data_IF_480466146716
#
_entry.id   IF_480466146716
#
_cell.length_a   1.000
_cell.length_b   1.000
_cell.length_c   1.000
_cell.angle_alpha   90.00
_cell.angle_beta   90.00
_cell.angle_gamma   90.00
#
_symmetry.space_group_name_H-M   'P 1'
#
loop_
_entity.id
_entity.type
_entity.pdbx_description
1 polymer ?
#
# COMPACT_ATOMS: atom_id res chain seq x y z
N UNK A 1 19.19 2.69 30.44
CA UNK A 1 19.07 3.73 29.90
C UNK A 1 17.41 4.02 30.23
N UNK A 2 16.90 5.33 30.57
CA UNK A 2 16.16 6.05 31.47
C UNK A 2 15.62 6.86 29.63
N UNK A 3 14.43 7.21 29.28
CA UNK A 3 13.73 7.66 28.45
C UNK A 3 12.62 8.01 28.29
N UNK A 4 12.10 9.01 27.69
CA UNK A 4 10.73 9.95 27.60
C UNK A 4 10.08 8.73 26.54
N UNK A 5 8.92 8.24 26.86
CA UNK A 5 7.72 7.82 25.26
C UNK A 5 7.01 8.67 25.26
N UNK A 6 6.94 9.73 23.98
CA UNK A 6 5.59 9.73 23.71
C UNK A 6 4.86 8.89 23.04
N UNK A 7 3.42 9.61 23.55
CA UNK A 7 2.09 8.44 23.03
C UNK A 7 1.53 9.30 22.27
N UNK A 8 1.41 9.26 20.77
CA UNK A 8 0.73 10.21 19.90
C UNK A 8 -0.44 9.98 19.47
N UNK A 9 -1.14 9.10 20.56
CA UNK A 9 -2.94 8.74 20.94
C UNK A 9 -3.63 9.77 20.48
N UNK A 10 -3.63 10.98 21.32
CA UNK A 10 -4.23 12.05 21.25
C UNK A 10 -4.54 12.97 19.96
N UNK A 11 -3.60 13.11 18.71
CA UNK A 11 -3.48 13.29 17.81
C UNK A 11 -3.75 12.53 17.00
N UNK A 12 -4.66 12.66 16.36
CA UNK A 12 -5.68 11.42 15.57
C UNK A 12 -6.63 11.85 14.64
N UNK A 13 -7.19 13.09 14.51
CA UNK A 13 -8.01 13.88 13.99
C UNK A 13 -7.59 13.95 12.06
N UNK A 14 -8.01 13.62 11.18
CA UNK A 14 -8.87 14.02 10.44
C UNK A 14 -9.02 15.66 9.91
N UNK A 15 -8.16 16.62 9.98
CA UNK A 15 -8.75 17.93 10.32
C UNK A 15 -9.55 18.60 9.11
N UNK A 16 -9.00 18.03 7.53
CA UNK A 16 -9.75 18.40 5.85
C UNK A 16 -9.56 16.87 5.21
N UNK A 17 -9.97 17.05 4.31
CA UNK A 17 -9.79 16.09 2.98
C UNK A 17 -10.81 17.38 1.98
N UNK A 18 -9.59 17.73 0.97
CA UNK A 18 -10.48 18.36 -0.19
C UNK A 18 -10.69 17.66 -1.31
N UNK A 19 -12.05 17.10 -1.37
CA UNK A 19 -12.15 16.60 -2.89
C UNK A 19 -11.58 16.38 -4.27
N UNK A 20 -11.85 18.04 -4.73
CA UNK A 20 -11.58 18.52 -5.89
C UNK A 20 -10.11 18.52 -5.96
N UNK A 21 -9.11 18.42 -5.25
CA UNK A 21 -7.56 18.35 -4.91
C UNK A 21 -6.86 17.11 -4.74
N UNK A 22 -7.69 16.60 -3.86
CA UNK A 22 -7.26 15.06 -3.20
C UNK A 22 -6.31 15.17 -2.19
N UNK A 23 -6.15 16.58 -1.70
CA UNK A 23 -5.05 17.01 -0.14
C UNK A 23 -6.19 16.47 0.97
N UNK A 24 -6.03 15.81 1.75
CA UNK A 24 -5.87 15.43 3.24
C UNK A 24 -4.85 15.97 4.12
N UNK A 25 -5.73 16.49 5.42
CA UNK A 25 -4.57 16.90 6.05
C UNK A 25 -4.94 16.26 7.39
N UNK A 26 -3.88 15.26 8.02
CA UNK A 26 -4.42 14.49 9.16
C UNK A 26 -3.26 14.85 9.91
N UNK A 27 -3.81 14.58 11.55
CA UNK A 27 -2.98 14.83 12.69
C UNK A 27 -1.94 13.17 12.36
N UNK A 28 -0.89 12.87 13.38
CA UNK A 28 0.42 11.87 12.79
C UNK A 28 0.07 10.45 13.49
N UNK A 29 -1.16 10.51 14.54
CA UNK A 29 -1.22 9.40 15.71
C UNK A 29 -2.59 8.73 14.82
N UNK A 30 -3.19 9.60 13.58
CA UNK A 30 -4.40 8.52 12.96
C UNK A 30 -3.75 7.44 12.46
N UNK A 31 -4.78 6.26 12.67
CA UNK A 31 -4.27 4.89 12.01
C UNK A 31 -4.38 4.96 10.81
N UNK A 32 -4.09 4.63 9.50
CA UNK A 32 -4.29 4.53 8.44
C UNK A 32 -5.68 4.12 8.26
N UNK A 33 -6.07 2.68 8.30
CA UNK A 33 -7.29 1.82 8.75
C UNK A 33 -8.30 3.11 8.96
N UNK A 34 -8.11 4.24 9.80
CA UNK A 34 -9.25 4.82 9.89
C UNK A 34 -9.48 5.72 8.86
N UNK A 35 -8.11 6.26 8.43
CA UNK A 35 -8.05 7.72 7.52
C UNK A 35 -8.73 7.34 6.05
N UNK A 36 -8.04 5.53 5.77
CA UNK A 36 -8.70 5.16 4.43
C UNK A 36 -10.03 5.16 4.35
N UNK A 37 -10.82 4.85 5.76
CA UNK A 37 -12.43 4.61 5.85
C UNK A 37 -12.98 6.36 5.86
N UNK A 38 -12.33 7.56 6.36
CA UNK A 38 -12.96 8.74 6.39
C UNK A 38 -12.29 9.39 4.75
N UNK A 39 -11.56 8.61 4.28
CA UNK A 39 -11.17 9.41 2.88
C UNK A 39 -12.15 8.32 1.49
N UNK A 40 -12.78 7.56 2.16
CA UNK A 40 -13.81 6.55 1.33
C UNK A 40 -15.12 6.85 0.84
N UNK A 41 -15.76 8.27 1.95
CA UNK A 41 -16.71 8.61 1.87
C UNK A 41 -16.45 10.08 1.17
N UNK A 42 -15.37 10.26 1.03
CA UNK A 42 -15.40 11.18 -0.27
C UNK A 42 -14.96 10.90 -1.58
N UNK A 43 -15.11 9.33 -1.84
CA UNK A 43 -14.56 8.94 -3.00
C UNK A 43 -12.90 8.66 -3.26
N UNK A 44 -12.18 9.19 -2.53
CA UNK A 44 -10.85 8.74 -2.11
C UNK A 44 -10.22 7.54 -1.59
N UNK A 45 -8.56 7.19 -1.80
CA UNK A 45 -8.37 6.48 -1.15
C UNK A 45 -7.02 7.06 -0.46
N UNK A 46 -6.35 5.75 0.21
CA UNK A 46 -4.60 6.05 0.26
C UNK A 46 -4.22 5.24 -1.17
N UNK A 47 -2.71 6.19 -0.96
CA UNK A 47 -2.07 5.55 -2.36
C UNK A 47 -1.36 4.78 -2.43
N UNK A 48 -0.39 4.39 -1.31
CA UNK A 48 -0.22 3.16 -0.55
C UNK A 48 -0.46 2.89 1.09
N UNK A 49 -0.26 1.46 1.12
CA UNK A 49 -0.66 0.63 2.23
C UNK A 49 0.28 -0.44 2.88
N UNK A 50 1.08 -0.01 4.07
CA UNK A 50 1.53 -0.92 4.26
C UNK A 50 1.28 -2.20 5.17
N UNK A 51 1.61 -3.17 5.24
CA UNK A 51 1.46 -4.64 5.93
C UNK A 51 0.65 -4.22 7.40
N UNK A 52 1.11 -3.24 7.50
CA UNK A 52 1.04 -2.95 9.17
C UNK A 52 -0.17 -1.91 8.87
N UNK A 53 -1.33 -1.16 8.17
CA UNK A 53 -2.19 -0.34 8.07
C UNK A 53 -3.00 -0.56 9.05
N UNK A 54 -3.60 -1.81 9.53
CA UNK A 54 -4.43 -1.98 10.64
C UNK A 54 -3.89 -1.34 12.24
N UNK A 55 -2.59 -0.98 11.97
CA UNK A 55 -2.47 -0.94 12.96
C UNK A 55 -1.14 0.78 13.17
N UNK A 56 -0.74 0.54 12.08
CA UNK A 56 0.52 1.72 11.68
C UNK A 56 -0.17 2.92 11.81
N UNK A 57 0.41 3.95 12.20
CA UNK A 57 -0.16 5.51 12.29
C UNK A 57 0.63 6.23 11.02
N UNK A 58 -0.29 7.42 10.78
CA UNK A 58 0.18 8.16 9.23
C UNK A 58 1.58 8.60 9.61
N UNK A 59 2.01 9.13 11.03
CA UNK A 59 3.30 9.99 11.19
C UNK A 59 4.18 8.95 11.25
N UNK A 60 3.57 7.44 12.01
CA UNK A 60 4.82 6.61 12.34
C UNK A 60 5.17 5.52 10.32
N UNK A 61 3.82 5.89 9.75
CA UNK A 61 4.66 5.66 8.40
C UNK A 61 5.25 6.43 7.47
N UNK A 62 5.10 7.77 7.91
CA UNK A 62 6.06 8.67 7.01
C UNK A 62 7.28 8.84 7.41
N UNK A 63 7.40 8.65 9.05
CA UNK A 63 8.65 8.73 9.49
C UNK A 63 9.64 7.53 9.14
N UNK A 64 8.98 6.04 9.10
CA UNK A 64 9.61 4.66 8.67
C UNK A 64 9.93 4.48 7.40
N UNK A 65 9.41 5.55 6.54
CA UNK A 65 9.69 5.66 5.16
C UNK A 65 9.39 4.17 4.37
N UNK A 66 8.27 3.75 4.97
CA UNK A 66 8.12 2.56 4.46
C UNK A 66 7.50 2.36 2.96
N UNK A 67 7.37 1.36 2.08
CA UNK A 67 6.63 0.90 0.76
C UNK A 67 5.42 0.50 1.25
N UNK A 68 4.92 0.01 0.48
CA UNK A 68 3.51 -0.97 0.20
C UNK A 68 2.92 -1.56 -0.63
N UNK A 69 1.72 -1.75 -0.60
CA UNK A 69 0.65 -2.14 -1.76
C UNK A 69 0.43 -0.69 -2.78
N UNK A 70 0.16 -0.36 -3.84
CA UNK A 70 0.36 1.09 -4.76
C UNK A 70 1.77 1.20 -5.23
N UNK A 71 3.00 0.86 -4.38
CA UNK A 71 3.82 1.37 -4.85
C UNK A 71 4.15 0.99 -6.40
N UNK A 72 4.05 0.00 -7.11
CA UNK A 72 3.65 -0.57 -8.67
C UNK A 72 3.23 0.85 -9.34
N UNK A 73 2.27 1.61 -8.60
CA UNK A 73 1.60 2.17 -9.65
C UNK A 73 2.23 3.75 -9.12
N UNK A 74 2.08 3.92 -8.14
CA UNK A 74 2.47 5.56 -7.31
C UNK A 74 4.24 5.36 -7.11
N UNK A 75 5.18 4.31 -7.24
CA UNK A 75 6.38 4.95 -6.46
C UNK A 75 6.50 4.52 -4.84
N UNK A 76 7.82 5.23 -4.53
CA UNK A 76 7.65 5.14 -3.24
C UNK A 76 7.53 6.03 -2.45
N UNK A 77 7.43 6.11 -0.95
CA UNK A 77 6.75 6.82 -0.38
C UNK A 77 7.09 8.03 0.03
N UNK A 78 8.65 7.96 -0.60
CA UNK A 78 9.67 9.32 -0.40
C UNK A 78 10.08 9.53 -1.50
N UNK A 79 9.31 9.87 -2.96
CA UNK A 79 8.80 9.80 -4.25
C UNK A 79 8.15 11.24 -4.14
N UNK A 80 8.71 12.08 -4.59
CA UNK A 80 7.63 13.79 -4.40
C UNK A 80 6.44 13.27 -4.99
N UNK A 81 5.59 14.27 -4.61
CA UNK A 81 3.93 14.37 -4.85
C UNK A 81 3.17 12.85 -3.96
N UNK A 82 3.82 12.50 -2.81
CA UNK A 82 3.09 11.78 -1.39
C UNK A 82 2.57 12.65 -0.45
N UNK A 83 3.68 13.19 0.06
CA UNK A 83 4.41 13.83 1.23
C UNK A 83 4.09 15.29 0.50
N UNK A 84 3.40 16.32 0.99
CA UNK A 84 2.76 17.72 0.44
C UNK A 84 3.46 18.33 1.42
N UNK A 85 3.50 18.81 2.53
CA UNK A 85 4.07 19.14 3.81
C UNK A 85 4.07 18.22 5.34
N UNK A 86 3.96 19.04 6.18
CA UNK A 86 4.62 18.28 7.63
C UNK A 86 4.52 19.53 8.10
N UNK A 87 3.98 19.75 9.91
CA UNK A 87 3.48 20.23 10.72
C UNK A 87 4.72 19.62 11.63
N UNK A 88 4.96 19.90 12.48
CA UNK A 88 6.01 19.53 13.26
C UNK A 88 6.93 20.78 14.13
N UNK A 89 6.84 19.93 15.63
CA UNK A 89 7.61 20.38 16.82
C UNK A 89 9.41 20.25 16.74
N UNK A 90 10.21 21.24 16.58
CA UNK A 90 11.53 20.97 16.73
C UNK A 90 11.70 20.51 18.18
N UNK A 91 13.07 19.65 18.12
CA UNK A 91 13.84 19.59 19.17
C UNK A 91 14.73 20.12 19.96
N UNK A 92 14.82 21.23 19.65
CA UNK A 92 15.36 23.04 20.39
C UNK A 92 15.05 22.74 21.60
N UNK A 93 16.04 23.50 22.68
CA UNK A 93 16.00 24.01 23.74
C UNK A 93 14.13 24.64 23.87
N UNK A 94 14.37 25.66 23.11
CA UNK A 94 12.73 26.24 23.24
C UNK A 94 11.95 25.76 22.22
N UNK A 95 11.45 24.30 22.04
CA UNK A 95 10.07 24.14 20.93
C UNK A 95 9.56 25.00 20.39
N UNK A 96 9.79 24.74 18.74
CA UNK A 96 9.08 25.89 17.72
C UNK A 96 8.01 24.64 16.73
N UNK A 97 6.99 25.25 16.44
CA UNK A 97 6.17 24.85 15.40
C UNK A 97 6.19 24.98 14.26
N UNK A 98 6.88 24.30 13.28
CA UNK A 98 7.19 24.54 11.98
C UNK A 98 6.08 24.36 11.04
N UNK A 99 6.02 24.58 9.85
CA UNK A 99 5.16 24.01 8.91
C UNK A 99 6.13 24.06 7.76
N UNK A 100 5.92 23.31 7.29
CA UNK A 100 7.05 22.20 5.96
C UNK A 100 6.49 22.41 4.89
N UNK A 101 6.46 22.90 4.11
CA UNK A 101 6.17 22.52 2.35
C UNK A 101 7.15 21.06 1.86
N UNK A 102 6.47 20.70 0.72
CA UNK A 102 7.31 19.28 0.62
C UNK A 102 8.75 19.31 0.09
N UNK A 103 9.36 20.16 -0.68
CA UNK A 103 11.09 19.85 -0.32
C UNK A 103 11.61 20.10 1.12
N UNK A 104 10.83 20.86 2.18
CA UNK A 104 11.70 21.13 3.16
C UNK A 104 11.34 19.35 4.40
N UNK A 105 9.81 18.92 3.97
CA UNK A 105 9.35 17.99 4.66
C UNK A 105 10.31 16.50 4.33
N UNK A 106 11.08 16.40 3.25
CA UNK A 106 12.18 15.30 2.77
C UNK A 106 12.72 14.87 3.77
N UNK A 107 13.19 15.94 4.56
CA UNK A 107 14.37 15.95 6.02
C UNK A 107 13.86 14.90 7.54
N UNK A 108 12.45 15.04 7.09
CA UNK A 108 11.67 14.32 8.15
C UNK A 108 11.51 13.01 7.52
N UNK A 109 11.06 12.93 5.82
CA UNK A 109 11.12 11.42 5.43
C UNK A 109 11.53 10.49 5.98
N UNK A 110 11.26 9.36 6.25
CA UNK A 110 12.11 8.17 6.55
C UNK A 110 13.01 8.09 7.48
N UNK A 111 13.02 9.19 8.35
CA UNK A 111 14.27 9.57 9.24
C UNK A 111 13.93 9.38 10.34
N UNK A 112 13.28 8.47 10.46
CA UNK A 112 12.86 7.50 12.18
C UNK A 112 12.54 8.67 13.58
N UNK A 113 12.06 9.51 13.11
CA UNK A 113 11.85 10.63 14.37
C UNK A 113 13.00 11.28 14.79
N UNK A 114 14.01 11.47 14.33
CA UNK A 114 15.23 11.60 14.28
C UNK A 114 15.28 13.46 14.52
N UNK A 115 15.20 13.86 13.57
CA UNK A 115 14.62 15.32 13.25
C UNK A 115 13.61 16.42 13.50
N UNK A 116 13.00 15.86 14.50
CA UNK A 116 11.67 16.66 14.83
C UNK A 116 10.59 15.48 15.40
N UNK A 117 9.30 15.77 15.69
CA UNK A 117 8.44 15.46 16.24
C UNK A 117 6.92 15.92 15.08
N UNK A 118 6.58 14.85 14.25
CA UNK A 118 5.69 15.23 13.23
C UNK A 118 4.28 15.18 14.21
N UNK A 119 3.28 16.53 14.27
CA UNK A 119 2.07 16.60 14.86
C UNK A 119 0.94 16.03 13.65
N UNK A 120 1.53 16.66 12.42
CA UNK A 120 0.50 16.29 11.09
C UNK A 120 0.64 16.61 9.92
N UNK A 121 0.22 16.32 8.55
CA UNK A 121 0.77 15.74 7.52
C UNK A 121 -0.27 16.23 6.87
N UNK A 122 -0.10 16.90 5.45
CA UNK A 122 -0.28 17.40 3.95
C UNK A 122 -0.53 16.31 3.45
N UNK A 123 -0.85 15.38 3.07
CA UNK A 123 -0.82 14.04 1.90
C UNK A 123 -1.68 14.21 0.66
N UNK A 124 -1.13 13.96 -0.15
CA UNK A 124 -1.66 13.27 -1.72
C UNK A 124 -2.37 12.04 -1.49
N UNK A 125 -3.81 11.98 -2.31
CA UNK A 125 -4.85 10.47 -1.91
C UNK A 125 -4.70 10.57 -3.36
N UNK A 126 -5.82 9.00 -3.64
CA UNK A 126 -6.16 8.64 -4.51
C UNK A 126 -7.45 8.90 -5.10
N UNK A 127 -8.26 8.77 -6.19
CA UNK A 127 -9.70 8.46 -6.25
C UNK A 127 -9.61 6.81 -5.90
N UNK A 128 -10.59 6.51 -5.24
CA UNK A 128 -11.15 4.77 -5.02
C UNK A 128 -11.24 4.52 -6.31
N UNK A 129 -10.71 3.70 -6.42
CA UNK A 129 -11.01 2.47 -7.49
C UNK A 129 -11.68 1.22 -6.54
N UNK A 130 -12.35 0.22 -7.70
CA UNK A 130 -12.96 -1.08 -6.51
C UNK A 130 -12.06 -1.55 -7.39
N UNK A 131 -11.10 -2.34 -6.64
CA UNK A 131 -9.96 -3.02 -6.94
C UNK A 131 -10.26 -4.48 -7.20
N UNK A 132 -10.33 -5.40 -8.05
CA UNK A 132 -10.51 -6.53 -8.83
C UNK A 132 -9.61 -7.52 -8.89
N UNK A 133 -9.69 -8.61 -7.61
CA UNK A 133 -8.74 -9.64 -7.94
C UNK A 133 -8.48 -10.51 -8.47
N UNK A 134 -7.31 -10.59 -9.36
CA UNK A 134 -6.99 -11.69 -10.45
C UNK A 134 -5.68 -12.05 -10.07
N UNK A 135 -5.71 -14.09 -9.97
CA UNK A 135 -4.98 -14.55 -10.31
C UNK A 135 -4.62 -15.12 -11.47
N UNK A 136 -3.05 -15.18 -11.85
CA UNK A 136 -2.38 -15.60 -13.05
C UNK A 136 -1.71 -17.14 -12.84
N UNK A 137 -1.73 -18.02 -13.26
CA UNK A 137 -1.14 -19.23 -13.30
C UNK A 137 -0.83 -19.34 -14.37
N UNK A 138 1.34 -19.44 -14.40
CA UNK A 138 1.89 -19.17 -15.07
C UNK A 138 2.51 -20.61 -15.46
N UNK A 139 2.99 -21.12 -16.67
CA UNK A 139 3.59 -22.48 -17.15
C UNK A 139 5.10 -22.42 -16.26
N UNK A 140 5.70 -21.43 -16.24
CA UNK A 140 7.15 -21.61 -15.28
C UNK A 140 6.97 -19.95 -14.76
N UNK A 141 7.98 -20.54 -13.76
CA UNK A 141 8.70 -18.67 -13.49
C UNK A 141 9.22 -17.69 -14.14
N UNK A 142 9.88 -18.24 -15.49
CA UNK A 142 10.24 -17.11 -16.23
C UNK A 142 9.18 -16.23 -16.86
N UNK A 143 8.50 -17.33 -17.19
CA UNK A 143 7.01 -16.42 -17.90
C UNK A 143 5.89 -15.89 -16.64
N UNK A 144 6.35 -16.23 -15.79
CA UNK A 144 5.42 -15.52 -14.73
C UNK A 144 6.28 -13.74 -14.27
N UNK A 145 7.42 -14.11 -14.30
CA UNK A 145 7.95 -12.56 -13.78
C UNK A 145 7.85 -11.53 -15.55
N UNK A 146 8.37 -12.83 -16.70
CA UNK A 146 8.12 -11.31 -17.73
C UNK A 146 6.62 -11.15 -18.05
N UNK A 147 5.47 -11.60 -17.24
CA UNK A 147 4.18 -11.46 -17.49
C UNK A 147 4.56 -10.45 -16.06
N UNK A 148 4.77 -10.64 -15.06
CA UNK A 148 4.70 -9.39 -14.16
C UNK A 148 4.98 -7.98 -15.08
N UNK A 149 6.50 -7.99 -15.54
CA UNK A 149 6.91 -6.45 -16.08
C UNK A 149 5.68 -6.09 -17.29
N UNK A 150 5.41 -7.05 -17.68
CA UNK A 150 4.82 -6.69 -18.90
C UNK A 150 3.51 -5.34 -18.62
N UNK A 151 2.89 -6.33 -17.47
CA UNK A 151 1.57 -5.85 -16.81
C UNK A 151 1.96 -4.25 -15.86
N UNK A 152 3.47 -4.40 -15.38
CA UNK A 152 3.37 -3.09 -14.48
C UNK A 152 3.98 -1.99 -15.60
N UNK A 153 4.14 -2.28 -17.05
CA UNK A 153 4.57 -1.65 -17.90
C UNK A 153 3.59 -0.98 -19.14
N UNK A 154 2.56 -1.49 -18.64
CA UNK A 154 1.22 -1.55 -19.40
C UNK A 154 0.46 -0.17 -18.75
N UNK A 155 -0.09 0.56 -20.18
CA UNK A 155 -0.97 1.55 -19.35
C UNK A 155 -2.49 0.96 -19.18
N UNK A 156 -2.06 0.42 -17.89
CA UNK A 156 -3.50 0.27 -17.13
C UNK A 156 -3.01 0.63 -15.28
N UNK A 157 -4.74 0.33 -14.48
CA UNK A 157 -4.12 0.79 -13.07
C UNK A 157 -4.02 -0.55 -12.14
N UNK A 158 -2.94 -0.42 -12.14
CA UNK A 158 -2.41 -1.94 -11.22
C UNK A 158 -1.84 -1.60 -10.22
N UNK A 159 -2.62 -2.09 -9.17
CA UNK A 159 -2.32 -1.46 -7.62
C UNK A 159 -1.12 -2.32 -6.65
N UNK A 160 -1.70 -3.45 -7.26
CA UNK A 160 -0.82 -4.93 -6.44
C UNK A 160 -0.62 -5.96 -7.61
N UNK A 161 1.37 -6.35 -7.91
CA UNK A 161 1.45 -7.39 -8.41
C UNK A 161 2.61 -7.96 -8.05
N UNK A 162 2.01 -9.29 -7.35
CA UNK A 162 3.10 -10.23 -6.86
C UNK A 162 3.55 -11.24 -7.43
N UNK A 163 4.32 -12.08 -7.49
CA UNK A 163 5.10 -13.25 -8.35
C UNK A 163 5.44 -14.31 -7.05
N UNK A 164 4.52 -15.53 -6.82
CA UNK A 164 4.40 -17.03 -6.26
C UNK A 164 5.33 -17.82 -6.67
N UNK A 165 5.84 -18.25 -6.15
CA UNK A 165 6.77 -19.86 -6.79
C UNK A 165 5.85 -20.77 -6.32
N UNK A 166 5.89 -22.14 -7.08
CA UNK A 166 4.84 -23.03 -7.44
C UNK A 166 5.04 -23.72 -5.87
N UNK A 167 6.12 -23.61 -4.99
CA UNK A 167 6.21 -24.32 -3.77
C UNK A 167 5.62 -23.49 -2.57
N UNK A 168 5.44 -21.96 -3.08
CA UNK A 168 4.99 -21.14 -1.85
C UNK A 168 3.62 -21.58 -2.56
N UNK A 169 2.94 -21.23 -3.47
CA UNK A 169 1.17 -21.42 -4.04
C UNK A 169 1.11 -22.84 -3.30
N UNK A 170 1.48 -23.54 -3.33
CA UNK A 170 0.80 -25.14 -2.57
C UNK A 170 0.65 -25.06 -1.34
N UNK A 171 1.64 -23.90 -0.38
CA UNK A 171 1.36 -23.94 1.28
C UNK A 171 0.49 -22.89 1.48
N UNK A 172 -0.47 -22.08 0.40
CA UNK A 172 -1.37 -20.95 0.52
C UNK A 172 -2.45 -21.73 1.42
N UNK A 173 -3.71 -21.03 2.21
CA UNK A 173 -4.92 -21.66 2.28
C UNK A 173 -5.50 -21.43 1.43
N UNK A 174 -6.43 -22.35 1.03
CA UNK A 174 -7.62 -22.57 0.16
C UNK A 174 -8.54 -21.59 0.15
N UNK A 175 -8.35 -20.54 0.12
CA UNK A 175 -9.32 -19.04 0.08
C UNK A 175 -9.85 -19.14 -1.36
N UNK A 176 -10.68 -19.96 -1.45
CA UNK A 176 -10.99 -20.07 -3.07
C UNK A 176 -10.62 -19.72 -4.18
N UNK A 177 -8.88 -19.66 -3.83
CA UNK A 177 -8.10 -19.85 -5.16
C UNK A 177 -8.18 -21.45 -5.85
N UNK A 178 -7.42 -21.19 -7.62
CA UNK A 178 -7.63 -22.46 -7.63
C UNK A 178 -6.13 -23.30 -7.14
N UNK A 179 -6.78 -24.70 -6.54
CA UNK A 179 -5.59 -25.48 -6.27
C UNK A 179 -4.90 -25.53 -7.48
N UNK A 180 -3.26 -25.40 -7.92
CA UNK A 180 -3.02 -25.72 -9.02
C UNK A 180 -1.24 -25.68 -8.49
N UNK A 181 -0.53 -26.61 -9.01
CA UNK A 181 0.68 -26.61 -8.92
C UNK A 181 2.12 -25.59 -9.87
N UNK A 182 1.06 -24.22 -9.79
CA UNK A 182 1.95 -23.63 -10.50
C UNK A 182 2.68 -22.13 -10.46
N UNK A 183 3.53 -21.45 -11.17
CA UNK A 183 3.93 -20.01 -10.71
C UNK A 183 2.61 -19.00 -10.77
N UNK A 184 2.56 -18.35 -9.71
CA UNK A 184 1.69 -17.58 -10.00
C UNK A 184 1.91 -16.25 -9.47
N UNK A 185 1.11 -15.42 -10.30
CA UNK A 185 0.53 -13.75 -10.17
C UNK A 185 -0.65 -13.16 -9.22
N UNK A 186 -0.21 -12.78 -8.18
CA UNK A 186 -1.60 -11.84 -7.42
C UNK A 186 -1.96 -10.46 -8.25
N UNK A 187 -2.70 -10.11 -8.43
CA UNK A 187 -2.87 -8.74 -9.32
C UNK A 187 -4.20 -8.04 -8.28
N UNK A 188 -3.82 -6.76 -8.04
CA UNK A 188 -5.25 -5.95 -7.58
C UNK A 188 -5.09 -5.08 -9.04
N UNK A 189 -6.60 -4.89 -10.11
CA UNK A 189 -6.34 -4.15 -11.35
C UNK A 189 -7.71 -3.40 -10.99
N UNK A 190 -8.18 -1.75 -12.05
CA UNK A 190 -8.93 -1.37 -11.92
C UNK A 190 -9.83 -2.90 -12.89
N UNK A 191 -11.04 -2.42 -12.77
CA UNK A 191 -12.36 -3.41 -13.48
C UNK A 191 -12.19 -3.30 -15.40
N UNK A 192 -11.13 -2.12 -15.92
CA UNK A 192 -11.46 -2.15 -17.09
C UNK A 192 -9.87 -2.72 -17.60
N UNK A 193 -9.44 -3.09 -16.43
CA UNK A 193 -7.77 -3.10 -17.09
C UNK A 193 -7.60 -5.02 -17.12
N UNK A 194 -8.89 -5.58 -16.46
CA UNK A 194 -8.83 -6.90 -16.46
C UNK A 194 -8.97 -7.46 -18.09
N UNK A 195 -9.34 -7.49 -18.99
CA UNK A 195 -9.34 -7.94 -20.38
C UNK A 195 -8.18 -7.53 -21.07
N UNK A 196 -7.20 -6.42 -20.79
CA UNK A 196 -6.04 -6.25 -20.60
C UNK A 196 -4.67 -7.35 -20.65
N UNK A 197 -5.39 -7.58 -19.30
CA UNK A 197 -4.19 -8.71 -18.40
C UNK A 197 -4.73 -9.39 -19.20
N UNK A 198 -5.65 -10.01 -19.34
CA UNK A 198 -6.39 -11.59 -19.92
C UNK A 198 -5.58 -11.64 -20.83
N UNK A 199 -5.35 -11.05 -21.73
CA UNK A 199 -5.36 -11.36 -23.45
C UNK A 199 -3.37 -10.97 -23.51
N UNK A 200 -2.44 -10.46 -22.21
CA UNK A 200 -1.41 -10.48 -21.80
C UNK A 200 -1.47 -12.25 -21.39
N UNK A 201 -1.99 -12.86 -20.14
CA UNK A 201 -1.85 -13.93 -20.13
C UNK A 201 -1.96 -15.30 -21.42
N UNK A 202 -3.40 -15.07 -22.09
CA UNK A 202 -3.88 -15.63 -23.42
C UNK A 202 -2.35 -15.91 -24.02
N UNK A 203 -1.21 -14.79 -24.08
CA UNK A 203 -0.30 -14.72 -25.24
C UNK A 203 0.91 -15.50 -24.53
N UNK A 204 0.93 -15.76 -23.68
CA UNK A 204 1.99 -16.43 -23.17
C UNK A 204 1.61 -18.46 -22.79
N UNK A 205 0.67 -18.10 -22.78
CA UNK A 205 -0.37 -19.64 -22.60
C UNK A 205 -0.45 -19.55 -20.75
N UNK A 206 -0.60 -18.54 -20.24
CA UNK A 206 -0.89 -18.26 -18.79
C UNK A 206 -2.41 -18.43 -18.70
N UNK A 207 -3.04 -19.00 -17.44
CA UNK A 207 -4.33 -19.22 -17.37
C UNK A 207 -4.58 -17.85 -16.22
N UNK A 208 -5.64 -16.83 -16.59
CA UNK A 208 -6.58 -15.97 -15.73
C UNK A 208 -7.97 -16.30 -15.25
N UNK A 209 -7.56 -16.61 -13.79
CA UNK A 209 -8.96 -16.34 -12.80
C UNK A 209 -9.09 -14.80 -12.46
N UNK A 210 -10.36 -14.43 -12.87
CA UNK A 210 -10.95 -13.59 -12.19
C UNK A 210 -11.71 -13.40 -10.93
N UNK A 211 -11.71 -13.04 -9.88
CA UNK A 211 -12.23 -13.54 -8.32
C UNK A 211 -13.54 -12.13 -7.71
N UNK A 212 -13.75 -11.32 -8.86
CA UNK A 212 -14.79 -10.14 -8.76
C UNK A 212 -13.35 -9.21 -7.59
N UNK A 213 -14.89 -8.28 -6.85
CA UNK A 213 -14.33 -7.15 -6.41
C UNK A 213 -13.48 -7.18 -4.91
N UNK A 214 -12.86 -6.82 -4.13
CA UNK A 214 -11.68 -6.95 -3.65
C UNK A 214 -12.36 -6.43 -1.61
N UNK A 215 -13.52 -5.83 -2.39
CA UNK A 215 -14.28 -5.05 -1.46
C UNK A 215 -15.38 -6.25 -0.95
N UNK A 216 -15.72 -7.34 -1.61
CA UNK A 216 -16.83 -8.61 -1.35
C UNK A 216 -15.90 -9.50 -0.60
N UNK A 217 -14.74 -9.34 -0.81
CA UNK A 217 -13.95 -10.94 -0.26
C UNK A 217 -13.94 -10.78 1.51
N UNK A 218 -13.83 -9.52 2.28
CA UNK A 218 -14.19 -9.03 3.36
C UNK A 218 -12.71 -9.21 4.03
N UNK A 219 -11.36 -9.10 3.56
CA UNK A 219 -10.26 -9.44 4.28
C UNK A 219 -9.42 -10.29 4.11
N UNK A 220 -10.44 -11.53 3.42
CA UNK A 220 -9.04 -12.54 3.21
C UNK A 220 -9.08 -12.72 1.32
N UNK A 221 -8.82 -11.70 1.32
CA UNK A 221 -8.09 -11.13 -0.36
C UNK A 221 -6.75 -11.42 -0.48
N UNK A 222 -6.48 -11.22 -1.72
CA UNK A 222 -4.84 -11.33 -2.72
C UNK A 222 -3.71 -10.47 -1.80
N UNK A 223 -4.44 -9.07 -0.94
CA UNK A 223 -3.33 -8.05 -0.55
C UNK A 223 -3.06 -8.93 1.12
N UNK A 224 -3.62 -9.70 1.50
CA UNK A 224 -2.97 -10.76 2.67
C UNK A 224 -1.89 -11.29 2.23
N UNK A 225 -2.00 -11.80 1.08
CA UNK A 225 -1.31 -13.42 0.64
C UNK A 225 -0.11 -12.30 0.43
N UNK A 226 0.43 -11.31 -0.14
CA UNK A 226 0.96 -10.70 -1.24
C UNK A 226 1.91 -10.31 -0.06
N UNK A 227 1.90 -9.75 1.23
CA UNK A 227 2.69 -9.41 2.35
C UNK A 227 3.99 -10.30 2.88
N UNK A 228 4.75 -9.98 3.09
CA UNK A 228 6.24 -11.05 3.67
C UNK A 228 6.23 -12.15 4.42
N UNK A 229 5.35 -11.39 5.57
CA UNK A 229 5.16 -11.75 6.97
C UNK A 229 4.13 -12.99 6.82
N UNK A 230 2.91 -12.94 5.60
CA UNK A 230 2.32 -14.06 5.89
C UNK A 230 3.12 -15.30 5.42
N UNK A 231 3.89 -14.62 4.24
CA UNK A 231 4.78 -15.81 3.67
C UNK A 231 5.49 -16.36 4.45
N UNK A 232 6.77 -15.56 5.24
CA UNK A 232 7.24 -16.24 6.13
C UNK A 232 6.46 -17.20 7.39
N UNK A 233 5.41 -16.93 7.86
CA UNK A 233 4.94 -17.77 8.67
C UNK A 233 4.48 -19.02 8.22
N UNK A 234 3.97 -18.87 6.80
CA UNK A 234 3.76 -20.25 6.03
C UNK A 234 4.70 -21.35 6.22
N UNK A 235 6.50 -20.50 5.80
CA UNK A 235 7.50 -21.32 5.92
C UNK A 235 7.90 -21.83 7.05
N UNK A 236 7.24 -21.22 8.50
CA UNK A 236 7.80 -22.03 9.93
C UNK A 236 6.80 -22.95 10.21
N UNK A 237 5.86 -23.34 10.15
CA UNK A 237 5.25 -24.37 9.94
C UNK A 237 5.33 -25.55 9.42
N UNK A 238 6.84 -26.29 8.65
CA UNK A 238 7.34 -27.46 8.56
C UNK A 238 8.23 -27.53 9.41
#
# INVERSE_FOLDING_TARGET
QSGVVMLMTQLRAVRSIEQASGVAVVESGCLLKDLNRELSGFGRQLRLMPSTWRSATIGGFIAGGSGGIGSVRWGFLRDPGHLLGLEVVTMDEEPRVLQLEASDAEALNHAYGTNGIITALRLATAISVDWQEVVVDCPDWRTAVDLAKRCSSAAIDLHLCTVLEAAVVQLLPSWDLPQRSADRLLLLLAPDAVSTVQRLASDVGAELTHLGSEADRHGSGLRELSWNHTTLHLRQRD
#
